data_IF_845017826031
#
_entry.id   IF_845017826031
#
_cell.length_a   1.000
_cell.length_b   1.000
_cell.length_c   1.000
_cell.angle_alpha   90.00
_cell.angle_beta   90.00
_cell.angle_gamma   90.00
#
_symmetry.space_group_name_H-M   'P 1'
#
loop_
_entity.id
_entity.type
_entity.pdbx_description
1 polymer ?
#
# COMPACT_ATOMS: atom_id res chain seq x y z
N UNK A 1 17.56 1.77 -11.84
CA UNK A 1 17.01 3.24 -11.20
C UNK A 1 15.73 2.16 -10.05
N UNK A 2 15.63 2.72 -8.78
CA UNK A 2 14.28 1.93 -7.91
C UNK A 2 13.38 3.07 -7.35
N UNK A 3 13.02 2.30 -6.74
CA UNK A 3 11.76 3.49 -5.86
C UNK A 3 12.06 2.82 -4.56
N UNK A 4 12.68 3.74 -3.65
CA UNK A 4 13.28 3.55 -2.32
C UNK A 4 11.62 3.14 -1.05
N UNK A 5 12.06 2.86 -0.47
CA UNK A 5 11.07 2.16 0.71
C UNK A 5 11.82 2.44 2.02
N UNK A 6 11.35 3.77 2.68
CA UNK A 6 11.88 3.58 4.22
C UNK A 6 11.52 2.33 5.27
N UNK A 7 12.48 1.70 5.76
CA UNK A 7 11.94 0.67 6.21
C UNK A 7 12.01 0.85 8.21
N UNK A 8 11.74 2.73 8.25
CA UNK A 8 11.16 3.23 9.70
C UNK A 8 9.69 3.08 9.53
N UNK A 9 9.09 3.52 8.54
CA UNK A 9 7.87 4.02 8.10
C UNK A 9 6.89 3.23 6.85
N UNK A 10 7.59 2.62 6.15
CA UNK A 10 6.73 2.12 5.21
C UNK A 10 6.39 3.21 3.83
N UNK A 11 6.81 4.15 3.97
CA UNK A 11 7.05 5.57 3.06
C UNK A 11 7.86 5.33 1.66
N UNK A 12 7.40 4.93 0.30
CA UNK A 12 7.50 4.77 -0.54
C UNK A 12 8.37 6.26 -1.62
N UNK A 13 9.31 6.18 -1.99
CA UNK A 13 9.66 7.25 -2.78
C UNK A 13 9.67 7.21 -4.45
N UNK A 14 9.49 8.20 -5.47
CA UNK A 14 10.04 8.23 -6.61
C UNK A 14 10.93 7.88 -7.06
N UNK A 15 11.11 7.24 -8.63
CA UNK A 15 12.04 6.36 -9.08
C UNK A 15 13.30 7.37 -8.90
N UNK A 16 14.61 6.65 -8.68
CA UNK A 16 15.66 7.26 -8.42
C UNK A 16 16.92 6.67 -8.24
N UNK A 17 18.00 7.26 -8.70
CA UNK A 17 19.52 6.27 -8.73
C UNK A 17 19.82 5.87 -7.56
N UNK A 18 19.80 7.36 -6.67
CA UNK A 18 20.10 6.99 -5.10
C UNK A 18 18.91 7.42 -4.13
N UNK A 19 18.84 6.79 -3.05
CA UNK A 19 17.94 6.20 -1.66
C UNK A 19 17.98 8.08 -1.61
N UNK A 20 17.08 9.08 -1.09
CA UNK A 20 16.51 10.17 -0.48
C UNK A 20 17.37 10.57 0.90
N UNK A 21 18.45 11.54 1.02
CA UNK A 21 19.25 11.71 1.79
C UNK A 21 18.35 12.14 3.07
N UNK A 22 17.25 12.16 3.43
CA UNK A 22 16.23 11.42 4.50
C UNK A 22 15.13 11.56 4.21
N UNK A 23 13.80 10.70 5.16
CA UNK A 23 12.62 10.64 4.80
C UNK A 23 11.72 11.63 5.26
N UNK A 24 11.37 12.59 4.38
CA UNK A 24 10.60 13.41 4.92
C UNK A 24 9.47 13.01 6.02
N UNK A 25 8.96 12.17 5.72
CA UNK A 25 8.01 11.23 6.75
C UNK A 25 8.36 11.51 8.26
N UNK A 26 9.52 10.81 8.41
CA UNK A 26 10.24 10.57 9.66
C UNK A 26 11.32 11.41 10.44
N UNK A 27 11.40 12.86 9.32
CA UNK A 27 11.79 14.03 9.71
C UNK A 27 10.74 15.13 10.13
N UNK A 28 9.60 14.80 10.03
CA UNK A 28 8.50 15.59 10.56
C UNK A 28 8.59 15.28 11.97
N UNK A 29 8.42 16.64 12.64
CA UNK A 29 8.37 17.12 13.79
C UNK A 29 7.55 15.57 15.06
N UNK A 30 6.37 15.63 14.45
CA UNK A 30 5.23 14.40 14.38
C UNK A 30 5.73 12.91 14.98
N UNK A 31 6.74 13.18 14.21
CA UNK A 31 7.05 11.25 13.89
C UNK A 31 8.38 10.63 14.57
N UNK A 32 8.35 10.09 15.14
CA UNK A 32 9.44 8.36 16.06
C UNK A 32 10.68 9.26 14.86
N UNK A 33 11.91 9.30 15.28
CA UNK A 33 12.73 9.15 14.64
C UNK A 33 13.74 7.96 14.94
N UNK A 34 14.08 7.25 14.08
CA UNK A 34 14.79 6.44 14.62
C UNK A 34 16.16 6.41 15.03
N UNK A 35 16.49 6.09 16.11
CA UNK A 35 18.00 6.30 17.11
C UNK A 35 19.09 5.94 15.95
N UNK A 36 18.83 4.78 15.06
CA UNK A 36 19.58 3.98 14.32
C UNK A 36 20.30 4.94 13.40
N UNK A 37 19.35 5.61 12.78
CA UNK A 37 19.34 6.64 11.64
C UNK A 37 17.90 5.65 10.79
N UNK A 38 18.29 6.30 9.20
CA UNK A 38 17.21 6.06 8.33
C UNK A 38 17.63 5.10 7.50
N UNK A 39 17.29 4.01 7.16
CA UNK A 39 17.56 2.69 6.46
C UNK A 39 16.21 3.21 5.13
N UNK A 40 16.91 2.49 4.18
CA UNK A 40 16.08 2.25 3.01
C UNK A 40 16.45 0.54 2.34
N UNK A 41 15.03 0.45 1.66
CA UNK A 41 15.05 -1.10 0.78
C UNK A 41 14.31 -0.82 -0.28
N UNK A 42 13.42 -1.96 -0.72
CA UNK A 42 12.88 -1.82 -1.90
C UNK A 42 11.74 -2.39 -2.27
N UNK A 43 10.54 -2.67 -2.94
CA UNK A 43 9.93 -3.72 -2.89
C UNK A 43 10.17 -4.85 -3.57
N UNK A 44 11.39 -5.24 -4.54
CA UNK A 44 12.26 -6.21 -4.93
C UNK A 44 12.69 -6.65 -3.71
N UNK A 45 14.03 -5.87 -3.18
CA UNK A 45 14.54 -6.51 -1.97
C UNK A 45 13.69 -7.16 -1.07
N UNK A 46 12.78 -6.57 -0.56
CA UNK A 46 11.42 -7.19 0.67
C UNK A 46 11.23 -8.50 -0.47
N UNK A 47 10.75 -8.57 -1.36
CA UNK A 47 10.00 -9.72 -2.14
C UNK A 47 11.24 -10.92 -2.42
N UNK A 48 11.81 -10.63 -2.86
CA UNK A 48 13.60 -11.39 -2.75
C UNK A 48 14.13 -12.31 -1.56
N UNK A 49 13.74 -11.55 -0.45
CA UNK A 49 14.28 -11.74 1.02
C UNK A 49 13.41 -12.91 1.19
N UNK A 50 12.11 -13.19 0.91
CA UNK A 50 10.96 -14.16 1.47
C UNK A 50 10.77 -14.00 2.91
N UNK A 51 11.16 -12.65 3.76
CA UNK A 51 10.44 -12.59 4.85
C UNK A 51 9.70 -11.83 5.37
N UNK A 52 8.66 -11.57 4.22
CA UNK A 52 7.34 -10.75 4.28
C UNK A 52 6.67 -11.64 3.67
N UNK A 53 5.17 -11.85 4.00
CA UNK A 53 4.00 -12.19 3.36
C UNK A 53 2.58 -11.07 3.63
N UNK A 54 1.47 -11.32 3.42
CA UNK A 54 0.72 -10.43 3.97
C UNK A 54 -0.25 -11.14 4.56
N UNK A 55 -1.29 -11.53 5.46
CA UNK A 55 -2.43 -11.76 5.78
C UNK A 55 -3.26 -10.95 5.40
N UNK A 56 -4.28 -11.99 4.98
CA UNK A 56 -5.93 -11.68 4.66
C UNK A 56 -7.02 -11.93 5.12
N UNK A 57 -7.01 -11.05 6.69
CA UNK A 57 -8.09 -11.60 7.12
C UNK A 57 -9.78 -11.23 6.85
N UNK A 58 -10.81 -11.95 7.08
CA UNK A 58 -12.61 -11.18 6.96
C UNK A 58 -12.58 -10.69 8.52
N UNK A 59 -12.87 -9.60 7.81
CA UNK A 59 -13.67 -9.04 9.08
C UNK A 59 -14.75 -8.63 8.50
N UNK A 60 -15.63 -8.09 7.45
CA UNK A 60 -17.43 -8.22 7.33
C UNK A 60 -17.65 -8.90 5.90
N UNK A 61 -18.81 -8.89 5.86
CA UNK A 61 -19.31 -9.36 3.74
C UNK A 61 -18.75 -7.34 3.53
N UNK A 62 -17.78 -8.27 2.80
CA UNK A 62 -17.14 -7.39 1.81
C UNK A 62 -15.95 -6.44 1.88
N UNK A 63 -15.73 -6.52 3.47
CA UNK A 63 -14.45 -6.33 4.20
C UNK A 63 -13.05 -6.88 4.39
N UNK A 64 -11.97 -7.03 3.91
CA UNK A 64 -10.80 -7.44 4.17
C UNK A 64 -9.93 -6.52 5.18
N UNK A 65 -9.30 -6.73 5.97
CA UNK A 65 -8.00 -6.59 6.33
C UNK A 65 -6.77 -7.60 5.75
N UNK A 66 -5.43 -6.30 5.45
CA UNK A 66 -4.76 -6.75 4.62
C UNK A 66 -3.25 -6.45 5.76
N UNK A 67 -2.78 -6.90 6.27
CA UNK A 67 -1.71 -6.48 7.19
C UNK A 67 0.07 -7.28 6.81
N UNK A 68 0.73 -6.64 7.10
CA UNK A 68 2.33 -7.56 6.61
C UNK A 68 3.22 -7.95 7.47
N UNK A 69 3.27 -9.31 7.38
CA UNK A 69 3.77 -10.10 8.75
C UNK A 69 5.38 -10.71 8.36
N UNK A 70 6.71 -10.35 9.01
CA UNK A 70 6.81 -9.75 10.20
C UNK A 70 6.25 -8.36 9.87
N UNK A 71 5.91 -7.41 11.31
CA UNK A 71 5.67 -5.83 11.05
C UNK A 71 6.49 -5.26 10.49
N UNK A 72 6.47 -3.79 9.47
CA UNK A 72 7.28 -3.76 8.65
C UNK A 72 7.03 -2.17 8.80
N UNK A 73 7.71 -1.24 8.67
CA UNK A 73 7.06 0.58 8.83
C UNK A 73 6.62 0.03 10.05
N UNK A 74 5.84 1.43 10.30
CA UNK A 74 4.98 1.51 11.19
C UNK A 74 3.70 0.78 11.46
N UNK A 75 3.96 -0.77 10.83
CA UNK A 75 2.78 -1.54 11.01
C UNK A 75 1.65 -1.32 10.09
N UNK A 76 0.95 -0.76 8.89
CA UNK A 76 0.02 -0.08 8.52
C UNK A 76 -0.44 -1.52 8.38
N UNK A 77 -2.15 -1.72 8.01
CA UNK A 77 -3.00 -2.13 7.99
C UNK A 77 -3.90 -1.33 6.44
N UNK A 78 -3.68 -2.25 5.62
CA UNK A 78 -4.90 -1.78 4.40
C UNK A 78 -6.09 -2.77 4.51
N UNK A 79 -6.97 -2.01 3.75
CA UNK A 79 -8.55 -2.92 3.89
C UNK A 79 -8.72 -3.25 2.09
N UNK A 80 -9.35 -4.31 1.98
CA UNK A 80 -10.55 -4.42 0.91
C UNK A 80 -11.82 -4.88 0.45
N UNK A 81 -12.19 -3.61 0.23
CA UNK A 81 -13.53 -3.02 -0.12
C UNK A 81 -13.90 -4.08 -1.39
N UNK A 82 -14.81 -5.38 -1.28
CA UNK A 82 -15.32 -5.51 -2.15
C UNK A 82 -16.72 -5.40 -2.42
N UNK A 83 -17.39 -5.24 -3.40
CA UNK A 83 -18.61 -4.80 -3.94
C UNK A 83 -19.23 -5.53 -5.10
N UNK A 84 -20.10 -6.13 -5.28
CA UNK A 84 -21.19 -6.60 -7.10
C UNK A 84 -19.56 -7.02 -8.05
N UNK A 85 -19.10 -7.61 -7.76
CA UNK A 85 -17.51 -8.27 -7.99
C UNK A 85 -16.48 -7.06 -8.59
N UNK A 86 -16.42 -5.90 -8.24
CA UNK A 86 -15.43 -4.90 -7.86
C UNK A 86 -14.42 -4.93 -6.85
N UNK A 87 -12.99 -4.69 -6.47
CA UNK A 87 -12.98 -4.63 -5.46
C UNK A 87 -11.97 -3.47 -5.57
N UNK A 88 -11.70 -2.89 -4.32
CA UNK A 88 -10.85 -1.65 -4.06
C UNK A 88 -9.78 -1.79 -2.96
N UNK A 89 -8.47 -1.73 -2.60
CA UNK A 89 -7.74 -1.48 -1.88
C UNK A 89 -8.15 -0.04 -0.97
N UNK A 90 -7.94 0.06 0.21
CA UNK A 90 -8.20 1.27 0.38
C UNK A 90 -7.03 1.66 1.63
N UNK A 91 -6.35 2.81 1.78
CA UNK A 91 -5.35 2.87 2.60
C UNK A 91 -4.02 2.20 2.26
N UNK A 92 -2.77 2.56 2.31
CA UNK A 92 -1.31 1.69 1.92
C UNK A 92 -0.66 0.65 2.85
N UNK A 93 -0.62 -0.02 2.03
CA UNK A 93 0.63 -1.44 2.82
C UNK A 93 1.92 -1.40 1.68
N UNK A 94 2.98 -1.47 2.32
CA UNK A 94 4.09 -1.28 1.93
C UNK A 94 5.04 -2.38 1.24
N UNK A 95 4.20 -3.53 1.42
CA UNK A 95 4.57 -5.03 1.10
C UNK A 95 3.31 -5.32 0.37
N UNK A 96 3.66 -5.50 -1.19
CA UNK A 96 2.41 -6.09 -1.96
C UNK A 96 3.11 -6.94 -3.07
N UNK A 97 2.70 -7.95 -3.30
CA UNK A 97 3.48 -9.36 -4.14
C UNK A 97 2.06 -9.85 -4.93
N UNK A 98 2.78 -10.77 -5.87
CA UNK A 98 1.94 -11.44 -6.91
C UNK A 98 1.12 -12.13 -6.11
N UNK A 99 1.31 -13.20 -5.03
CA UNK A 99 0.10 -13.62 -3.96
C UNK A 99 -0.53 -13.16 -3.34
N UNK A 100 -0.49 -11.93 -3.26
CA UNK A 100 -1.36 -11.26 -2.73
C UNK A 100 -2.46 -10.68 -3.74
N UNK A 101 -1.96 -10.17 -4.36
CA UNK A 101 -2.35 -9.80 -5.76
C UNK A 101 -3.59 -11.15 -6.35
N UNK A 102 -2.80 -11.73 -6.42
CA UNK A 102 -3.54 -13.51 -6.84
C UNK A 102 -4.54 -13.70 -5.90
N UNK A 103 -4.71 -13.57 -4.25
CA UNK A 103 -5.73 -13.65 -3.46
C UNK A 103 -6.78 -12.93 -3.73
N UNK A 104 -6.51 -11.74 -3.32
CA UNK A 104 -7.48 -10.46 -3.62
C UNK A 104 -8.43 -10.91 -5.10
N UNK A 105 -7.45 -10.95 -6.30
CA UNK A 105 -8.34 -11.78 -7.42
C UNK A 105 -9.09 -12.36 -6.99
N UNK A 106 -9.32 -13.41 -6.44
CA UNK A 106 -9.94 -14.11 -6.27
C UNK A 106 -11.38 -13.64 -5.50
N UNK A 107 -11.37 -12.43 -4.63
CA UNK A 107 -12.13 -12.29 -3.69
C UNK A 107 -12.92 -11.30 -4.71
N UNK A 108 -12.02 -10.30 -5.46
CA UNK A 108 -13.08 -9.54 -6.33
C UNK A 108 -12.21 -9.02 -7.79
N UNK A 109 -12.36 -8.70 -8.58
CA UNK A 109 -11.37 -8.04 -9.38
C UNK A 109 -11.36 -7.01 -8.86
N UNK A 110 -9.94 -7.06 -8.58
CA UNK A 110 -9.13 -5.67 -8.50
C UNK A 110 -8.64 -4.87 -9.38
N UNK A 111 -8.72 -3.00 -10.17
CA UNK A 111 -8.33 -2.73 -10.83
C UNK A 111 -7.29 -2.09 -10.11
N UNK A 112 -6.09 -3.18 -10.51
CA UNK A 112 -4.92 -3.07 -9.53
C UNK A 112 -3.86 -3.27 -10.67
N UNK A 113 -3.83 -2.85 -11.78
CA UNK A 113 -3.29 -3.06 -13.11
C UNK A 113 -2.52 -2.14 -13.28
N UNK A 114 -2.34 -0.85 -12.49
CA UNK A 114 -1.37 0.28 -12.66
C UNK A 114 -0.08 -0.26 -11.84
N UNK A 115 1.11 0.03 -12.44
CA UNK A 115 2.48 -0.43 -11.89
C UNK A 115 2.39 0.24 -9.99
N UNK A 116 3.56 0.05 -9.79
CA UNK A 116 3.76 0.18 -8.47
C UNK A 116 4.40 1.45 -8.19
N UNK A 117 4.36 2.55 -8.94
CA UNK A 117 4.35 3.95 -8.93
C UNK A 117 3.17 4.41 -8.75
N UNK A 118 1.90 4.08 -9.44
CA UNK A 118 0.41 4.52 -9.10
C UNK A 118 -0.39 4.17 -8.13
N UNK A 119 -0.06 2.81 -7.31
CA UNK A 119 -1.32 2.73 -6.27
C UNK A 119 -0.84 3.92 -5.25
N UNK A 120 0.24 4.94 -5.02
CA UNK A 120 0.22 6.61 -4.75
C UNK A 120 -0.97 7.36 -5.70
N UNK A 121 -2.09 6.58 -6.28
CA UNK A 121 -2.28 8.17 -6.57
C UNK A 121 -4.27 7.41 -6.99
N UNK A 122 -4.40 6.38 -6.30
CA UNK A 122 -6.10 5.87 -6.37
C UNK A 122 -6.72 6.90 -4.75
N UNK A 123 -6.29 8.18 -4.33
CA UNK A 123 -6.86 9.13 -4.23
C UNK A 123 -7.54 10.13 -4.39
N UNK A 124 -7.00 10.24 -5.37
CA UNK A 124 -6.95 11.34 -6.53
C UNK A 124 -7.94 11.34 -7.94
N UNK A 125 -9.05 10.59 -7.95
CA UNK A 125 -10.16 10.33 -9.02
C UNK A 125 -11.28 10.78 -8.70
N UNK A 126 -11.51 11.80 -8.39
CA UNK A 126 -12.81 12.92 -8.26
C UNK A 126 -13.33 12.88 -9.63
N UNK A 127 -13.35 11.70 -10.28
CA UNK A 127 -14.54 11.49 -11.08
C UNK A 127 -16.10 11.90 -11.26
N UNK A 128 -16.22 12.63 -11.01
CA UNK A 128 -18.37 13.22 -11.10
C UNK A 128 -19.01 12.46 -11.63
N UNK A 129 -19.21 11.49 -10.02
CA UNK A 129 -20.62 10.60 -10.41
C UNK A 129 -21.84 11.93 -10.61
N UNK A 130 -22.31 11.96 -11.94
CA UNK A 130 -23.36 12.45 -12.40
C UNK A 130 -24.83 11.18 -11.99
N UNK A 131 -24.87 11.56 -10.69
CA UNK A 131 -26.65 10.57 -10.62
C UNK A 131 -27.33 11.44 -11.58
N UNK A 132 -28.08 10.97 -12.21
CA UNK A 132 -30.00 11.03 -12.39
C UNK A 132 -30.43 11.08 -11.72
N UNK A 133 -31.20 12.31 -11.34
CA UNK A 133 -32.66 12.49 -10.93
C UNK A 133 -33.14 11.42 -10.03
N UNK A 134 -32.83 11.75 -8.86
CA UNK A 134 -33.73 11.50 -7.59
C UNK A 134 -34.70 12.82 -6.61
N UNK A 135 -35.12 13.74 -7.24
CA UNK A 135 -36.03 14.50 -6.26
C UNK A 135 -37.52 14.74 -6.86
N UNK A 136 -38.54 14.24 -6.22
CA UNK A 136 -40.26 14.45 -6.41
C UNK A 136 -40.19 15.31 -5.35
#
# INVERSE_FOLDING_TARGET
>A
MKNFICTTCGTQYPLSKHPPSKCTICNEERQYVNPNGQCWTTLNEMIESKKFHNEILFEENGLYSITTKPEFGIGQTAYFVQQNGFGLIWDCVAYLDEQTLTSLAKLGKCNGSLPPSLLFNAGRMGGKVKHPDLYS
#
